data_IF_532375428904
#
_entry.id   IF_532375428904
#
_cell.length_a   1.000
_cell.length_b   1.000
_cell.length_c   1.000
_cell.angle_alpha   90.00
_cell.angle_beta   90.00
_cell.angle_gamma   90.00
#
_symmetry.space_group_name_H-M   'P 1'
#
loop_
_entity.id
_entity.type
_entity.pdbx_description
1 polymer ?
#
# COMPACT_ATOMS: atom_id res chain seq x y z
N UNK A 1 23.98 -0.62 3.73
CA UNK A 1 23.59 1.06 3.82
C UNK A 1 24.99 1.74 3.65
N UNK A 2 26.07 1.58 2.44
CA UNK A 2 26.84 2.07 2.00
C UNK A 2 26.53 2.79 0.40
N UNK A 3 26.04 2.26 0.05
CA UNK A 3 25.61 2.20 -1.48
C UNK A 3 25.08 3.56 -2.10
N UNK A 4 24.05 3.85 -0.90
CA UNK A 4 23.21 5.13 -1.49
C UNK A 4 23.86 6.99 -1.11
N UNK A 5 24.83 6.57 -0.26
CA UNK A 5 25.46 7.74 -0.19
C UNK A 5 26.38 8.35 -1.54
N UNK A 6 26.94 7.91 -2.19
CA UNK A 6 27.72 8.16 -3.91
C UNK A 6 26.52 8.47 -4.50
N UNK A 7 25.21 7.65 -4.65
CA UNK A 7 24.64 8.74 -6.16
C UNK A 7 24.13 10.22 -5.47
N UNK A 8 24.02 10.49 -4.17
CA UNK A 8 23.37 11.67 -4.42
C UNK A 8 24.74 12.49 -4.07
N UNK A 9 25.88 12.25 -4.29
CA UNK A 9 27.35 13.10 -5.01
C UNK A 9 26.85 13.24 -6.41
N UNK A 10 26.95 12.51 -7.27
CA UNK A 10 27.14 12.23 -8.70
C UNK A 10 25.50 13.32 -9.25
N UNK A 11 24.35 13.51 -8.37
CA UNK A 11 23.47 14.60 -9.04
C UNK A 11 23.61 15.92 -8.88
N UNK A 12 24.67 16.19 -8.10
CA UNK A 12 25.12 17.23 -8.00
C UNK A 12 26.33 18.21 -9.53
N UNK A 13 26.65 17.25 -9.97
CA UNK A 13 27.94 17.46 -11.16
C UNK A 13 27.47 17.92 -12.45
N UNK A 14 25.81 17.47 -12.44
CA UNK A 14 25.51 18.06 -14.07
C UNK A 14 24.75 19.44 -14.20
N UNK A 15 24.56 20.06 -13.07
CA UNK A 15 23.56 21.49 -12.92
C UNK A 15 25.23 22.32 -13.18
N UNK A 16 25.82 22.40 -12.59
CA UNK A 16 27.45 23.13 -13.26
C UNK A 16 27.69 23.17 -14.24
N UNK A 17 26.80 22.38 -15.51
CA UNK A 17 27.40 22.38 -16.82
C UNK A 17 26.64 23.11 -17.85
N UNK A 18 25.56 23.74 -17.39
CA UNK A 18 24.54 24.41 -18.04
C UNK A 18 24.09 25.64 -17.99
N UNK A 19 25.42 25.84 -17.60
CA UNK A 19 25.76 27.77 -17.89
C UNK A 19 26.57 28.56 -18.67
N UNK A 20 27.31 27.64 -19.50
CA UNK A 20 27.89 27.88 -20.29
C UNK A 20 27.28 27.76 -22.02
N UNK A 21 26.20 28.56 -22.79
CA UNK A 21 26.38 29.21 -23.97
C UNK A 21 26.01 30.34 -24.22
N UNK A 22 26.53 31.49 -24.98
CA UNK A 22 25.90 33.12 -24.97
C UNK A 22 25.11 32.85 -26.55
N UNK A 23 23.61 33.11 -26.19
CA UNK A 23 22.84 33.49 -27.45
C UNK A 23 22.83 35.06 -27.40
N UNK A 24 23.18 35.65 -27.95
CA UNK A 24 23.18 37.34 -28.57
C UNK A 24 21.65 37.02 -29.18
N UNK A 25 20.80 37.83 -29.23
CA UNK A 25 19.57 38.24 -29.88
C UNK A 25 19.14 39.66 -29.31
N UNK A 26 19.24 40.54 -30.67
CA UNK A 26 18.66 42.41 -29.85
C UNK A 26 17.18 42.31 -29.95
N UNK A 27 16.69 42.08 -28.33
CA UNK A 27 15.31 42.47 -29.04
C UNK A 27 14.78 43.74 -28.96
N UNK A 28 14.17 44.37 -29.92
CA UNK A 28 13.52 45.60 -30.08
C UNK A 28 12.54 45.78 -28.52
N UNK A 29 12.75 46.83 -28.03
CA UNK A 29 12.13 47.51 -27.36
C UNK A 29 10.55 48.18 -27.40
N UNK A 30 9.78 47.57 -26.94
CA UNK A 30 8.55 48.57 -26.55
C UNK A 30 8.21 49.29 -25.26
N UNK A 31 8.45 50.51 -25.92
CA UNK A 31 8.28 51.56 -24.70
C UNK A 31 6.98 51.57 -23.81
N UNK A 32 7.24 50.70 -23.83
CA UNK A 32 5.42 51.15 -22.45
C UNK A 32 6.68 51.31 -20.66
N UNK A 33 5.68 51.87 -20.05
CA UNK A 33 6.42 52.88 -18.44
C UNK A 33 6.25 51.65 -18.02
N UNK A 34 7.25 51.05 -17.25
CA UNK A 34 7.44 49.92 -16.09
C UNK A 34 6.78 50.33 -15.05
N UNK A 35 5.58 50.06 -14.70
CA UNK A 35 4.95 49.98 -12.93
C UNK A 35 5.54 48.89 -13.02
N UNK A 36 6.79 49.14 -12.34
CA UNK A 36 7.61 47.96 -11.56
C UNK A 36 8.08 48.41 -10.23
N UNK A 37 7.58 48.63 -9.22
CA UNK A 37 8.29 48.94 -7.97
C UNK A 37 8.84 47.65 -7.70
N UNK A 38 10.40 47.59 -7.96
CA UNK A 38 11.64 46.91 -7.50
C UNK A 38 11.17 46.89 -5.96
N UNK A 39 11.39 44.87 -5.68
CA UNK A 39 11.75 45.07 -4.06
C UNK A 39 12.92 45.94 -3.45
N UNK A 40 13.47 46.58 -4.33
CA UNK A 40 14.70 47.17 -4.04
C UNK A 40 14.05 48.66 -3.22
N UNK A 41 12.93 48.97 -3.86
CA UNK A 41 12.23 50.34 -3.22
C UNK A 41 11.82 50.34 -2.34
N UNK A 42 11.07 48.65 -1.55
CA UNK A 42 10.51 48.51 -0.47
C UNK A 42 11.49 48.62 0.78
N UNK A 43 13.06 48.62 0.63
CA UNK A 43 14.00 48.83 1.74
C UNK A 43 14.11 50.26 1.92
N UNK A 44 13.47 51.48 1.66
CA UNK A 44 13.25 52.82 1.33
C UNK A 44 12.75 52.69 2.54
N UNK A 45 11.46 52.22 2.57
CA UNK A 45 10.27 52.73 3.08
C UNK A 45 9.78 51.51 4.03
N UNK A 46 11.09 50.64 4.61
CA UNK A 46 10.63 50.21 5.99
C UNK A 46 10.90 51.16 7.41
N UNK A 47 10.11 51.76 8.06
CA UNK A 47 9.98 52.61 9.48
C UNK A 47 11.05 51.48 10.12
N UNK A 48 12.07 52.26 10.88
CA UNK A 48 12.57 51.23 11.59
C UNK A 48 12.23 50.74 13.12
N UNK A 49 10.51 50.82 13.16
CA UNK A 49 10.19 50.87 14.70
C UNK A 49 8.47 50.26 14.36
N UNK A 50 8.93 49.51 13.52
CA UNK A 50 7.13 48.62 13.33
C UNK A 50 7.02 47.29 14.54
N UNK A 51 8.63 46.63 14.75
CA UNK A 51 8.66 45.67 15.68
C UNK A 51 8.51 46.13 17.63
N UNK A 52 8.55 47.23 17.58
CA UNK A 52 7.92 47.99 18.84
C UNK A 52 6.49 48.15 18.93
N UNK A 53 5.74 48.60 18.03
CA UNK A 53 4.36 48.75 18.54
C UNK A 53 3.35 47.84 18.53
N UNK A 54 2.88 48.13 19.92
CA UNK A 54 2.31 47.13 20.73
C UNK A 54 0.73 46.90 19.96
N UNK A 55 0.19 47.32 18.87
CA UNK A 55 -0.85 46.80 18.14
C UNK A 55 -0.35 45.52 17.32
N UNK A 56 0.61 46.27 16.36
CA UNK A 56 1.30 44.97 15.06
C UNK A 56 1.84 44.10 16.48
N UNK A 57 2.38 43.81 17.45
CA UNK A 57 2.96 42.68 18.20
C UNK A 57 1.54 41.86 18.60
N UNK A 58 0.23 42.35 18.69
CA UNK A 58 -0.92 41.63 19.11
C UNK A 58 -1.66 41.04 18.16
N UNK A 59 -1.56 41.40 16.82
CA UNK A 59 -1.65 41.06 15.27
C UNK A 59 -0.93 39.94 15.07
N UNK A 60 0.37 40.08 15.29
CA UNK A 60 1.50 39.05 14.95
C UNK A 60 1.04 37.62 15.51
N UNK A 61 0.65 38.33 16.76
CA UNK A 61 0.62 36.84 18.26
C UNK A 61 -0.14 36.32 18.18
N UNK A 62 -1.48 36.47 17.64
CA UNK A 62 -3.09 36.37 17.24
C UNK A 62 -2.60 35.61 15.60
N UNK A 63 -1.99 35.79 15.11
CA UNK A 63 -2.06 35.26 13.86
C UNK A 63 -1.13 33.90 14.11
N UNK A 64 0.10 34.03 14.39
CA UNK A 64 1.18 32.95 15.30
C UNK A 64 0.09 31.98 15.89
N UNK A 65 -0.59 32.05 16.75
CA UNK A 65 -1.76 31.48 17.55
C UNK A 65 -2.75 30.38 16.81
N UNK A 66 -3.01 31.20 15.80
CA UNK A 66 -4.05 30.64 15.26
C UNK A 66 -3.56 29.82 13.60
N UNK A 67 -1.73 30.12 13.54
CA UNK A 67 -1.75 29.36 12.37
C UNK A 67 -1.16 28.27 12.93
N UNK A 68 -0.23 28.40 14.51
CA UNK A 68 0.15 27.18 15.11
C UNK A 68 -1.11 26.27 15.44
N UNK A 69 -1.99 26.31 15.95
CA UNK A 69 -3.71 25.69 15.99
C UNK A 69 -3.93 25.01 14.68
N UNK A 70 -4.08 25.70 13.89
CA UNK A 70 -4.64 25.06 12.64
C UNK A 70 -3.10 24.16 12.19
N UNK A 71 -2.13 24.52 12.43
CA UNK A 71 -1.16 23.11 12.09
C UNK A 71 -1.14 21.91 12.43
N UNK A 72 -1.04 22.30 14.41
CA UNK A 72 -1.37 21.06 15.20
C UNK A 72 -3.08 19.95 15.03
N UNK A 73 -4.02 21.32 14.45
CA UNK A 73 -5.26 20.14 13.99
C UNK A 73 -4.76 19.42 12.88
N UNK A 74 -4.72 20.07 11.92
CA UNK A 74 -3.66 19.40 10.63
C UNK A 74 -3.43 18.28 10.83
N UNK A 75 -1.83 18.41 11.16
CA UNK A 75 -1.24 17.49 11.79
C UNK A 75 -1.79 16.12 12.29
N UNK A 76 -2.66 16.50 13.50
CA UNK A 76 -3.00 15.27 13.85
C UNK A 76 -4.84 15.03 12.94
N UNK A 77 -5.03 15.36 12.51
CA UNK A 77 -6.12 15.15 11.25
C UNK A 77 -5.23 13.68 10.01
N UNK A 78 -4.11 14.15 9.93
CA UNK A 78 -3.36 13.40 9.08
C UNK A 78 -2.46 12.16 9.24
N UNK A 79 -2.46 12.22 10.93
CA UNK A 79 -1.88 11.14 11.53
C UNK A 79 -3.24 10.42 11.86
N UNK A 80 -4.48 10.77 11.65
CA UNK A 80 -5.25 9.69 12.24
C UNK A 80 -5.95 8.93 11.08
N UNK A 81 -6.08 9.93 9.90
CA UNK A 81 -6.29 9.82 8.17
C UNK A 81 -5.41 8.74 8.20
N UNK A 82 -4.08 9.05 8.07
CA UNK A 82 -2.92 7.50 7.72
C UNK A 82 -2.97 6.43 8.62
N UNK A 83 -3.51 6.37 9.70
CA UNK A 83 -3.97 5.18 10.50
C UNK A 83 -4.78 4.56 10.07
N UNK A 84 -6.09 5.35 9.76
CA UNK A 84 -7.40 4.80 8.80
C UNK A 84 -7.36 4.00 7.83
N UNK A 85 -5.75 5.10 6.83
CA UNK A 85 -6.00 3.74 5.47
C UNK A 85 -4.93 2.89 5.94
N UNK A 86 -4.33 2.61 7.05
CA UNK A 86 -3.28 2.32 7.35
C UNK A 86 -4.21 0.31 7.57
N UNK A 87 -4.81 0.48 8.53
CA UNK A 87 -6.17 -0.16 9.18
C UNK A 87 -6.68 -0.32 7.43
N UNK A 88 -7.21 0.28 7.38
CA UNK A 88 -8.19 -0.22 5.57
C UNK A 88 -7.80 -0.96 4.65
N UNK A 89 -6.00 -0.85 4.59
CA UNK A 89 -5.53 -1.75 3.53
C UNK A 89 -4.88 -2.67 4.23
N UNK A 90 -4.72 -2.98 5.01
CA UNK A 90 -4.63 -4.11 6.16
C UNK A 90 -5.82 -5.18 6.09
N UNK A 91 -6.66 -4.92 6.41
CA UNK A 91 -8.18 -5.48 6.45
C UNK A 91 -8.34 -5.82 4.70
N UNK A 92 -8.65 -5.00 4.12
CA UNK A 92 -8.77 -5.32 2.80
C UNK A 92 -7.61 -6.38 2.18
N UNK A 93 -6.46 -6.43 2.54
CA UNK A 93 -5.40 -7.27 1.92
C UNK A 93 -5.58 -8.53 2.70
N UNK A 94 -6.75 -8.65 3.76
CA UNK A 94 -6.74 -9.85 5.13
C UNK A 94 -7.73 -10.79 4.25
N UNK A 95 -8.86 -9.83 3.76
CA UNK A 95 -10.28 -10.00 3.17
C UNK A 95 -10.00 -11.03 1.86
N UNK A 96 -8.62 -10.10 1.16
CA UNK A 96 -8.89 -10.26 -0.45
C UNK A 96 -7.60 -12.43 0.13
N UNK A 97 -6.96 -11.93 1.31
CA UNK A 97 -6.16 -13.59 1.27
C UNK A 97 -7.10 -14.81 1.68
N UNK A 98 -8.39 -14.63 2.65
CA UNK A 98 -9.31 -14.94 2.57
C UNK A 98 -9.92 -15.65 1.67
N UNK A 99 -10.47 -14.66 0.91
CA UNK A 99 -11.10 -15.26 -0.29
C UNK A 99 -10.04 -15.98 -1.54
N UNK A 100 -9.38 -15.80 -1.51
CA UNK A 100 -7.85 -16.50 -2.65
C UNK A 100 -7.85 -17.96 -1.93
N UNK A 101 -7.71 -17.88 -0.27
CA UNK A 101 -7.48 -19.43 -0.04
C UNK A 101 -8.58 -19.89 0.23
N UNK A 102 -10.38 -19.75 0.02
CA UNK A 102 -11.44 -20.07 -0.09
C UNK A 102 -11.29 -21.00 -1.37
N UNK A 103 -11.04 -19.99 -2.69
CA UNK A 103 -11.09 -20.33 -3.72
C UNK A 103 -10.34 -21.51 -4.23
N UNK A 104 -8.65 -21.41 -3.73
CA UNK A 104 -8.24 -22.54 -3.58
C UNK A 104 -8.27 -24.09 -2.18
N UNK A 105 -8.90 -23.68 -1.74
CA UNK A 105 -9.56 -24.66 -0.79
C UNK A 105 -10.26 -24.99 -1.44
N UNK A 106 -11.47 -25.08 -1.62
CA UNK A 106 -12.37 -25.25 -2.38
C UNK A 106 -12.26 -26.33 -3.78
N UNK A 107 -11.43 -25.96 -4.38
CA UNK A 107 -10.96 -26.71 -5.41
C UNK A 107 -10.20 -27.61 -4.94
N UNK A 108 -9.35 -27.93 -3.81
CA UNK A 108 -8.91 -28.79 -3.05
C UNK A 108 -9.37 -29.47 -2.94
N UNK A 109 -10.32 -29.17 -1.86
CA UNK A 109 -11.44 -30.17 -1.13
C UNK A 109 -12.44 -31.38 -2.34
N UNK A 110 -12.96 -30.32 -3.35
CA UNK A 110 -13.98 -30.92 -4.31
C UNK A 110 -12.43 -32.09 -5.50
N UNK A 111 -11.19 -31.88 -5.62
CA UNK A 111 -10.47 -33.07 -6.78
C UNK A 111 -10.31 -34.02 -5.37
N UNK A 112 -10.51 -33.55 -4.15
CA UNK A 112 -10.00 -35.11 -3.27
C UNK A 112 -10.88 -35.51 -3.21
N UNK A 113 -12.42 -35.23 -3.24
CA UNK A 113 -13.52 -36.09 -3.40
C UNK A 113 -13.76 -36.53 -4.89
N UNK A 114 -13.51 -35.95 -6.20
CA UNK A 114 -13.48 -36.66 -7.28
C UNK A 114 -12.42 -38.03 -7.30
N UNK A 115 -11.04 -37.76 -6.65
CA UNK A 115 -10.05 -38.94 -6.23
C UNK A 115 -10.94 -40.10 -5.96
N UNK A 116 -11.15 -39.89 -4.77
CA UNK A 116 -12.03 -40.99 -3.96
C UNK A 116 -13.26 -41.70 -4.91
N UNK A 117 -14.05 -40.88 -5.62
CA UNK A 117 -14.89 -41.25 -6.70
C UNK A 117 -14.48 -42.21 -7.55
N UNK A 118 -13.58 -41.69 -8.44
CA UNK A 118 -12.89 -42.73 -9.10
C UNK A 118 -11.77 -43.63 -8.87
N UNK A 119 -11.45 -43.77 -7.39
CA UNK A 119 -11.16 -45.23 -6.96
C UNK A 119 -12.07 -45.72 -6.92
N UNK A 120 -13.39 -45.28 -5.80
CA UNK A 120 -14.33 -46.24 -6.32
C UNK A 120 -15.47 -46.76 -7.81
N UNK A 121 -14.46 -46.02 -8.77
CA UNK A 121 -15.30 -46.52 -10.29
C UNK A 121 -14.41 -47.19 -10.61
N UNK A 122 -12.96 -47.62 -10.12
CA UNK A 122 -11.90 -48.44 -10.62
C UNK A 122 -12.42 -50.09 -11.38
N UNK A 123 -13.18 -50.38 -9.96
CA UNK A 123 -13.36 -51.55 -10.12
C UNK A 123 -14.81 -52.00 -11.08
N UNK A 124 -15.02 -51.23 -11.64
CA UNK A 124 -16.24 -51.59 -12.53
C UNK A 124 -15.87 -51.36 -13.85
N UNK A 125 -16.71 -52.70 -14.79
CA UNK A 125 -16.35 -52.10 -16.28
C UNK A 125 -17.40 -52.06 -16.91
N UNK A 126 -17.27 -51.53 -17.99
CA UNK A 126 -18.55 -51.12 -19.09
C UNK A 126 -19.31 -51.95 -19.19
N UNK A 127 -19.02 -53.63 -19.13
CA UNK A 127 -20.18 -54.61 -19.24
C UNK A 127 -21.18 -54.36 -18.04
N UNK A 128 -20.57 -54.07 -16.63
CA UNK A 128 -21.32 -53.96 -15.57
C UNK A 128 -22.57 -52.50 -15.21
N UNK A 129 -22.22 -52.06 -16.74
CA UNK A 129 -23.00 -50.73 -16.84
C UNK A 129 -22.70 -49.17 -16.00
N UNK A 130 -20.99 -48.97 -16.11
CA UNK A 130 -20.16 -48.19 -15.55
C UNK A 130 -20.99 -47.20 -15.82
N UNK A 131 -21.12 -45.90 -15.17
CA UNK A 131 -21.71 -44.27 -15.76
C UNK A 131 -20.69 -43.50 -14.79
N UNK A 132 -19.73 -42.61 -15.25
CA UNK A 132 -18.78 -41.90 -14.79
C UNK A 132 -19.34 -40.68 -14.20
N UNK A 133 -20.03 -40.11 -12.82
CA UNK A 133 -20.25 -39.40 -12.24
C UNK A 133 -19.92 -38.35 -11.61
N UNK A 134 -18.32 -38.32 -11.91
CA UNK A 134 -17.08 -37.29 -10.88
C UNK A 134 -17.74 -35.93 -11.71
N UNK A 135 -18.05 -35.29 -12.42
CA UNK A 135 -18.69 -34.18 -12.38
C UNK A 135 -19.82 -33.48 -11.99
N UNK A 136 -20.47 -34.46 -11.27
CA UNK A 136 -21.59 -33.84 -10.26
C UNK A 136 -21.06 -32.89 -9.23
N UNK A 137 -19.85 -33.46 -8.89
CA UNK A 137 -19.05 -32.65 -7.76
C UNK A 137 -18.76 -31.06 -8.14
N UNK A 138 -19.46 -30.35 -6.90
CA UNK A 138 -19.85 -29.10 -7.10
C UNK A 138 -19.22 -28.16 -5.84
N UNK A 139 -19.38 -27.07 -5.50
CA UNK A 139 -19.19 -25.93 -4.66
C UNK A 139 -20.05 -26.47 -3.51
N UNK A 140 -21.15 -26.28 -3.34
CA UNK A 140 -22.44 -26.77 -3.09
C UNK A 140 -22.42 -28.08 -2.06
N UNK A 141 -21.80 -29.52 -3.28
CA UNK A 141 -22.15 -30.58 -2.45
C UNK A 141 -20.46 -31.00 -1.78
N UNK A 142 -19.69 -30.64 -2.44
CA UNK A 142 -18.38 -31.76 -1.60
C UNK A 142 -18.06 -31.88 -0.54
N UNK A 143 -19.11 -31.26 0.49
CA UNK A 143 -18.85 -30.74 1.99
C UNK A 143 -19.78 -31.71 2.83
N UNK A 144 -20.74 -31.77 1.50
CA UNK A 144 -22.22 -32.93 2.35
C UNK A 144 -22.33 -33.99 1.44
N UNK A 145 -22.27 -34.90 2.54
CA UNK A 145 -22.39 -36.70 2.26
C UNK A 145 -24.05 -36.46 1.27
N UNK A 146 -25.11 -36.38 2.63
CA UNK A 146 -26.48 -36.34 1.53
C UNK A 146 -26.73 -35.34 0.36
N UNK A 147 -26.24 -33.91 0.19
CA UNK A 147 -26.20 -33.53 -0.82
C UNK A 147 -25.26 -33.84 -2.23
N UNK A 148 -23.99 -34.31 -2.10
CA UNK A 148 -23.30 -35.53 -2.91
C UNK A 148 -24.12 -36.81 -3.37
N UNK A 149 -25.01 -37.52 -2.61
CA UNK A 149 -25.22 -38.70 -2.69
C UNK A 149 -26.79 -38.22 -3.42
N UNK A 150 -27.53 -37.39 -3.08
CA UNK A 150 -28.81 -36.63 -4.20
C UNK A 150 -28.62 -36.45 -5.53
N UNK A 151 -27.24 -35.56 -5.57
CA UNK A 151 -26.89 -35.00 -6.85
C UNK A 151 -26.47 -36.25 -7.11
N UNK A 152 -26.02 -37.48 -7.34
CA UNK A 152 -25.62 -38.65 -7.83
C UNK A 152 -26.56 -39.34 -8.42
N UNK A 153 -27.87 -39.63 -7.33
CA UNK A 153 -28.65 -40.67 -7.53
C UNK A 153 -29.44 -39.66 -8.52
N UNK A 154 -30.04 -38.77 -8.62
CA UNK A 154 -30.43 -37.72 -9.76
C UNK A 154 -30.03 -37.86 -10.76
N UNK A 155 -28.51 -37.95 -10.92
CA UNK A 155 -28.07 -37.81 -12.30
C UNK A 155 -27.88 -39.78 -12.49
N UNK A 156 -27.82 -40.44 -11.88
CA UNK A 156 -27.75 -41.94 -12.17
C UNK A 156 -28.91 -42.29 -12.29
N UNK A 157 -30.17 -41.56 -11.91
CA UNK A 157 -31.92 -42.08 -12.19
C UNK A 157 -31.95 -42.63 -13.60
N UNK A 158 -31.50 -41.47 -14.66
CA UNK A 158 -31.21 -41.96 -16.27
C UNK A 158 -31.00 -43.25 -16.49
N UNK A 159 -29.84 -43.52 -16.06
CA UNK A 159 -29.18 -45.08 -15.86
C UNK A 159 -29.75 -46.51 -15.20
N UNK A 160 -29.90 -46.01 -14.00
CA UNK A 160 -30.42 -47.02 -12.84
C UNK A 160 -31.96 -46.36 -12.30
N UNK A 161 -32.52 -48.00 -11.99
CA UNK A 161 -33.96 -47.85 -11.30
C UNK A 161 -33.53 -47.98 -10.00
N UNK A 162 -33.44 -47.21 -9.67
CA UNK A 162 -33.37 -47.02 -7.85
C UNK A 162 -34.62 -47.47 -7.54
N UNK A 163 -35.00 -48.31 -6.21
CA UNK A 163 -36.02 -48.36 -5.14
C UNK A 163 -37.43 -49.21 -5.82
N UNK A 164 -36.85 -50.01 -7.18
CA UNK A 164 -37.40 -51.24 -8.07
C UNK A 164 -37.05 -52.50 -7.66
N UNK A 165 -37.98 -53.26 -7.88
CA UNK A 165 -37.70 -54.77 -7.22
C UNK A 165 -37.44 -55.16 -8.44
N UNK A 166 -36.55 -54.57 -9.64
CA UNK A 166 -36.13 -55.02 -11.15
C UNK A 166 -34.30 -55.19 -10.38
N UNK A 167 -33.68 -56.72 -10.80
CA UNK A 167 -32.41 -56.59 -10.73
C UNK A 167 -31.74 -55.81 -11.58
N UNK A 168 -31.28 -54.50 -10.93
CA UNK A 168 -30.28 -53.63 -11.13
C UNK A 168 -29.27 -53.81 -11.75
N UNK A 169 -28.25 -53.21 -12.40
CA UNK A 169 -26.68 -53.73 -12.69
C UNK A 169 -25.85 -53.97 -11.58
N UNK A 170 -24.92 -54.44 -11.96
CA UNK A 170 -24.04 -54.56 -10.48
C UNK A 170 -23.47 -52.96 -9.70
N UNK A 171 -23.66 -52.20 -10.48
CA UNK A 171 -22.81 -50.86 -10.53
C UNK A 171 -24.42 -50.20 -9.22
N UNK A 172 -25.19 -50.09 -10.16
CA UNK A 172 -26.70 -49.36 -9.91
C UNK A 172 -26.91 -49.94 -7.91
N UNK A 173 -26.82 -51.15 -8.17
CA UNK A 173 -26.73 -52.11 -7.16
C UNK A 173 -26.04 -51.32 -6.01
N UNK A 174 -24.69 -51.65 -6.56
CA UNK A 174 -23.96 -50.92 -5.19
C UNK A 174 -23.61 -49.78 -4.70
N UNK A 175 -24.55 -48.65 -5.83
CA UNK A 175 -24.53 -47.09 -5.47
C UNK A 175 -25.90 -47.57 -4.21
N UNK A 176 -26.68 -48.53 -4.47
CA UNK A 176 -27.75 -48.53 -3.67
C UNK A 176 -27.80 -49.01 -2.09
N UNK A 177 -27.13 -49.90 -2.08
CA UNK A 177 -26.86 -50.69 -1.43
C UNK A 177 -25.80 -50.07 -0.33
N UNK A 178 -24.52 -49.32 -0.73
CA UNK A 178 -23.76 -48.29 0.12
C UNK A 178 -24.06 -47.52 0.51
N UNK A 179 -25.22 -46.59 -0.33
CA UNK A 179 -25.76 -45.62 0.90
C UNK A 179 -25.27 -44.35 1.10
N UNK A 180 -25.74 -43.96 1.82
CA UNK A 180 -25.02 -42.64 2.37
C UNK A 180 -23.55 -42.71 2.93
N UNK A 181 -23.37 -44.04 3.55
CA UNK A 181 -21.94 -44.55 4.26
C UNK A 181 -20.43 -44.22 3.45
N UNK A 182 -20.70 -44.58 2.22
CA UNK A 182 -19.82 -44.43 1.35
C UNK A 182 -19.60 -42.70 1.01
N UNK A 183 -20.60 -41.98 0.65
CA UNK A 183 -20.22 -40.47 0.69
C UNK A 183 -20.15 -39.88 1.51
N UNK A 184 -20.37 -40.29 3.16
CA UNK A 184 -19.38 -39.73 4.02
C UNK A 184 -17.93 -39.63 4.19
N UNK A 185 -17.56 -41.02 3.42
CA UNK A 185 -16.18 -41.12 3.33
C UNK A 185 -15.52 -40.07 2.26
N UNK A 186 -16.38 -39.41 1.42
CA UNK A 186 -15.53 -38.97 0.16
C UNK A 186 -15.79 -37.51 0.88
N UNK A 187 -17.10 -37.17 1.43
CA UNK A 187 -17.24 -35.91 1.83
C UNK A 187 -16.26 -35.27 3.18
N UNK A 188 -15.76 -36.14 3.95
CA UNK A 188 -15.05 -36.43 5.07
C UNK A 188 -13.39 -35.84 4.33
N UNK A 189 -13.12 -37.19 3.32
CA UNK A 189 -11.72 -36.87 2.60
C UNK A 189 -12.05 -35.09 2.08
N UNK A 190 -13.20 -34.98 1.65
CA UNK A 190 -13.09 -33.23 1.05
C UNK A 190 -13.51 -32.17 1.72
N UNK A 191 -13.56 -32.53 2.93
CA UNK A 191 -13.30 -31.22 4.40
C UNK A 191 -12.31 -31.41 4.32
N UNK A 192 -11.71 -32.09 4.99
CA UNK A 192 -10.29 -32.73 5.54
C UNK A 192 -8.86 -31.76 4.71
N UNK A 193 -9.48 -32.30 3.02
CA UNK A 193 -8.05 -31.77 2.32
C UNK A 193 -8.77 -30.05 2.10
N UNK A 194 -9.95 -29.41 2.24
CA UNK A 194 -10.20 -28.43 2.03
C UNK A 194 -9.93 -27.39 3.52
N UNK A 195 -9.33 -27.94 4.38
CA UNK A 195 -9.47 -27.77 5.83
C UNK A 195 -8.00 -27.01 5.96
N UNK A 196 -7.30 -28.02 6.16
CA UNK A 196 -5.98 -28.27 5.74
C UNK A 196 -4.89 -27.43 4.98
N UNK A 197 -5.83 -27.09 3.60
CA UNK A 197 -5.43 -26.31 2.88
C UNK A 197 -5.90 -24.90 2.58
N UNK A 198 -6.85 -24.44 3.25
CA UNK A 198 -7.37 -23.24 3.53
C UNK A 198 -6.56 -22.75 5.28
N UNK A 199 -6.44 -23.86 5.59
CA UNK A 199 -5.29 -22.82 6.99
C UNK A 199 -3.98 -22.72 6.19
N UNK A 200 -2.90 -23.64 5.51
CA UNK A 200 -2.20 -23.48 4.98
C UNK A 200 -1.93 -22.03 3.85
N UNK A 201 -3.16 -21.76 2.86
CA UNK A 201 -3.13 -20.74 2.15
C UNK A 201 -3.35 -19.32 2.71
N UNK A 202 -4.19 -19.47 3.57
CA UNK A 202 -4.79 -18.35 4.36
C UNK A 202 -3.71 -17.78 5.27
N UNK A 203 -2.32 -18.43 6.07
CA UNK A 203 -1.41 -18.39 6.50
C UNK A 203 -0.66 -17.72 5.82
N UNK A 204 -0.09 -18.16 4.58
CA UNK A 204 0.86 -17.93 3.55
C UNK A 204 0.40 -16.55 2.89
N UNK A 205 -1.06 -16.78 2.60
CA UNK A 205 -2.00 -15.47 1.45
C UNK A 205 -1.70 -14.42 2.36
N UNK A 206 -2.07 -14.11 3.66
CA UNK A 206 -1.57 -13.11 5.02
C UNK A 206 -0.65 -12.36 4.80
N UNK A 207 0.36 -13.08 5.30
CA UNK A 207 1.51 -13.19 5.65
C UNK A 207 2.46 -12.06 4.27
N UNK A 208 1.83 -12.71 3.30
CA UNK A 208 2.44 -12.33 1.99
C UNK A 208 1.74 -10.74 1.61
N UNK A 209 0.34 -10.56 1.59
CA UNK A 209 -0.46 -9.31 1.26
C UNK A 209 -0.33 -8.19 1.71
N UNK A 210 -0.15 -8.77 3.21
CA UNK A 210 0.24 -7.49 4.77
C UNK A 210 1.57 -7.22 4.91
N UNK A 211 2.51 -8.17 4.53
CA UNK A 211 3.80 -8.10 4.34
C UNK A 211 4.11 -6.85 3.31
N UNK A 212 3.20 -7.08 2.38
CA UNK A 212 3.17 -6.04 1.18
C UNK A 212 3.00 -4.62 1.33
N UNK A 213 2.02 -5.00 2.07
CA UNK A 213 1.21 -2.98 2.61
C UNK A 213 2.37 -2.77 3.74
N UNK A 214 2.56 -3.69 4.24
CA UNK A 214 3.54 -3.18 5.42
C UNK A 214 4.94 -2.53 5.10
N UNK A 215 5.24 -2.75 3.87
CA UNK A 215 6.87 -2.61 3.29
C UNK A 215 7.02 -1.48 2.28
N UNK A 216 5.09 -1.43 2.01
CA UNK A 216 5.35 -0.15 0.83
C UNK A 216 4.46 1.12 2.46
N UNK A 217 4.48 1.14 3.10
CA UNK A 217 4.04 1.99 4.01
C UNK A 217 5.35 2.18 4.75
N UNK A 218 6.39 1.38 4.93
CA UNK A 218 7.37 1.47 6.05
C UNK A 218 8.61 2.53 4.86
N UNK A 219 8.45 2.50 3.41
CA UNK A 219 9.28 3.05 2.53
C UNK A 219 8.71 4.75 1.98
N UNK A 220 7.29 4.82 2.55
CA UNK A 220 6.97 6.09 2.32
C UNK A 220 7.47 6.54 3.82
N UNK A 221 7.27 6.16 4.52
CA UNK A 221 8.14 7.01 5.70
C UNK A 221 9.77 7.22 6.07
N UNK A 222 10.10 6.21 5.64
CA UNK A 222 11.88 6.36 5.22
C UNK A 222 11.76 7.55 4.02
N UNK A 223 11.18 7.66 3.40
CA UNK A 223 10.93 8.62 2.36
C UNK A 223 10.96 10.33 2.82
N UNK A 224 9.96 10.66 3.98
CA UNK A 224 9.12 11.17 4.40
C UNK A 224 10.51 11.41 5.98
N UNK A 225 11.23 10.72 6.14
CA UNK A 225 12.50 11.11 7.18
C UNK A 225 13.39 11.49 6.73
N UNK A 226 13.62 11.49 5.24
CA UNK A 226 14.55 11.55 4.64
C UNK A 226 14.50 12.99 4.15
N UNK A 227 13.19 13.50 3.61
CA UNK A 227 12.95 15.08 3.41
C UNK A 227 12.78 15.74 4.27
N UNK A 228 12.97 15.30 5.70
CA UNK A 228 13.19 16.15 7.24
C UNK A 228 14.34 16.51 7.15
N UNK A 229 15.01 15.55 7.38
CA UNK A 229 16.45 15.84 7.62
C UNK A 229 17.21 16.54 6.44
N UNK A 230 16.91 16.82 4.94
CA UNK A 230 17.33 17.29 4.12
C UNK A 230 16.97 18.86 4.34
N UNK A 231 15.94 19.10 4.76
CA UNK A 231 15.48 20.71 5.06
C UNK A 231 16.20 20.71 6.07
N UNK A 232 16.59 20.29 7.42
CA UNK A 232 17.32 20.43 8.54
C UNK A 232 18.67 20.62 8.19
N UNK A 233 19.18 20.07 7.54
CA UNK A 233 20.89 20.44 6.77
C UNK A 233 20.92 22.03 6.54
N UNK A 234 19.95 22.02 5.53
CA UNK A 234 19.68 23.11 4.32
C UNK A 234 19.55 24.10 5.20
N UNK A 235 18.72 24.49 6.59
CA UNK A 235 18.67 25.41 7.92
C UNK A 235 19.85 25.79 8.21
N UNK A 236 20.46 24.69 8.57
CA UNK A 236 22.01 24.25 9.56
C UNK A 236 22.84 25.60 8.97
N UNK A 237 23.01 25.22 7.54
CA UNK A 237 23.81 25.75 6.88
C UNK A 237 23.27 27.06 6.41
N UNK A 238 22.12 27.18 6.16
CA UNK A 238 21.97 29.21 6.29
C UNK A 238 22.43 29.48 7.77
N UNK A 239 21.93 29.20 8.86
CA UNK A 239 21.92 29.80 10.04
C UNK A 239 24.08 29.69 10.37
N UNK A 240 24.35 28.82 9.69
CA UNK A 240 26.36 29.00 9.91
C UNK A 240 26.65 30.22 9.14
N UNK A 241 26.01 30.16 7.75
CA UNK A 241 26.48 31.43 6.92
C UNK A 241 26.03 32.75 7.22
N UNK A 242 24.80 32.78 7.69
CA UNK A 242 24.40 34.02 8.14
C UNK A 242 25.03 34.53 9.73
N UNK A 243 25.79 33.84 10.74
CA UNK A 243 26.12 34.04 11.41
C UNK A 243 27.74 34.58 10.92
N UNK A 244 28.56 33.98 10.01
CA UNK A 244 29.81 34.34 9.33
C UNK A 244 29.85 35.86 8.81
N UNK A 245 28.83 35.82 7.91
CA UNK A 245 28.11 36.86 7.90
C UNK A 245 28.41 37.99 8.20
N UNK A 246 27.34 38.11 9.12
CA UNK A 246 26.94 38.73 10.32
C UNK A 246 28.41 38.86 11.31
N UNK A 247 29.12 37.95 11.75
CA UNK A 247 30.46 38.69 12.16
C UNK A 247 31.13 39.19 11.40
N UNK A 248 31.66 38.95 9.79
CA UNK A 248 32.10 39.90 9.15
C UNK A 248 31.78 41.44 9.19
N UNK A 249 30.55 41.53 9.02
CA UNK A 249 30.00 42.71 8.92
C UNK A 249 30.16 43.44 10.40
N UNK A 250 30.18 43.21 11.43
CA UNK A 250 30.29 43.65 13.16
C UNK A 250 32.16 44.13 13.17
N UNK A 251 33.15 43.47 12.65
CA UNK A 251 34.35 43.63 12.51
C UNK A 251 34.90 44.39 11.87
N UNK A 252 33.82 44.27 10.05
CA UNK A 252 34.24 45.95 9.39
C UNK A 252 33.66 47.31 10.39
N UNK A 253 32.57 47.22 10.82
CA UNK A 253 32.09 48.44 11.54
C UNK A 253 33.22 48.45 12.69
N UNK A 254 33.55 48.11 13.49
CA UNK A 254 34.71 48.08 14.55
C UNK A 254 35.83 49.04 13.54
N UNK A 255 36.52 48.42 12.58
CA UNK A 255 37.44 48.73 12.04
C UNK A 255 37.00 50.45 11.48
N UNK A 256 36.26 50.53 10.97
CA UNK A 256 35.49 52.20 10.18
C UNK A 256 35.80 52.98 11.85
N UNK A 257 35.15 52.34 12.77
CA UNK A 257 34.96 53.67 14.21
C UNK A 257 36.46 53.67 14.71
N UNK A 258 37.03 53.17 14.39
CA UNK A 258 38.71 53.32 14.97
C UNK A 258 39.32 54.12 13.78
N UNK A 259 39.23 54.53 12.87
CA UNK A 259 39.50 55.03 12.01
C UNK A 259 39.13 56.47 11.78
N UNK A 260 37.54 56.66 11.87
CA UNK A 260 36.86 57.68 12.18
C UNK A 260 37.67 58.83 13.42
N UNK A 261 38.10 57.85 14.58
CA UNK A 261 38.54 58.59 15.44
C UNK A 261 39.58 58.78 15.95
N UNK A 262 40.94 58.55 14.57
CA UNK A 262 41.91 58.83 14.32
C UNK A 262 42.10 59.97 13.32
N UNK A 263 40.73 60.40 12.36
CA UNK A 263 40.86 61.66 12.09
C UNK A 263 40.46 62.71 12.99
N UNK A 264 39.88 62.71 13.84
CA UNK A 264 38.89 63.98 15.07
C UNK A 264 39.92 64.33 15.67
N UNK A 265 41.34 63.98 15.76
CA UNK A 265 42.17 64.29 16.70
C UNK A 265 43.56 64.71 15.50
#
# INVERSE_FOLDING_TARGET
MKVHYINILLFALPLNILVGSPHKKPSITPNFPPNTRLLCDCELYSPANYDDDPQMKKIMENFDRQTSQRFHEYDERMKTTRQKCKEQSITAAEKAAVTEATALATKAGMREVVLKIEQFLKPFTKKEGLVNFTSVVNEANFKSATALHESVVKLLSKSCKFGSKEIGNVFCNTIEYNGIKEFNSYAQAGITKYDVTFASQTKTLTDTKVGSVKATYASYQTAIIASIVAIVVIVLIMVIIYKILRYRRKKKMKKKLQYIKLLEE
#
